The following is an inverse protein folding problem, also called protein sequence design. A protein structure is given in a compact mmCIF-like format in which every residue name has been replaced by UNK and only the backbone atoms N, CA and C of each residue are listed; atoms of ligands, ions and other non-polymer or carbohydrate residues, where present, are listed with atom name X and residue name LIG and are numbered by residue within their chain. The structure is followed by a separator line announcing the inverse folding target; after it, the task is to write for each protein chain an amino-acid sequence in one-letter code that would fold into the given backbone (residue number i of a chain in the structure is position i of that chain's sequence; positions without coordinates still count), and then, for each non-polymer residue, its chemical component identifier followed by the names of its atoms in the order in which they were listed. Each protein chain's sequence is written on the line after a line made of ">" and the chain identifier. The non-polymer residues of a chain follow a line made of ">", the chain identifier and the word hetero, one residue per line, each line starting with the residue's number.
data_IF_623016301499
#
_entry.id   IF_623016301499
#
_cell.length_a   1.000
_cell.length_b   1.000
_cell.length_c   1.000
_cell.angle_alpha   90.00
_cell.angle_beta   90.00
_cell.angle_gamma   90.00
#
_symmetry.space_group_name_H-M   'P 1'
#
loop_
_entity.id
_entity.type
_entity.pdbx_description
1 polymer ?
#
# COMPACT_ATOMS: atom_id res chain seq x y z
N UNK A 1 9.16 2.50 5.35
CA UNK A 1 9.98 2.70 6.75
C UNK A 1 9.20 1.82 7.33
N UNK A 2 10.22 1.16 8.97
CA UNK A 2 9.13 0.78 9.90
C UNK A 2 8.27 1.86 10.94
N UNK A 3 7.47 1.39 10.47
CA UNK A 3 5.85 1.71 11.43
C UNK A 3 5.56 1.49 13.01
N UNK A 4 6.43 -0.05 13.52
CA UNK A 4 5.68 -0.36 14.27
C UNK A 4 6.45 0.24 15.70
N UNK A 5 5.73 0.56 16.78
CA UNK A 5 6.11 1.65 17.80
C UNK A 5 7.06 0.80 18.86
N UNK A 6 6.53 -0.59 18.88
CA UNK A 6 7.85 -1.42 19.58
C UNK A 6 9.16 -1.49 19.31
N UNK A 7 9.13 -1.70 17.89
CA UNK A 7 10.64 -2.33 17.03
C UNK A 7 11.69 -1.07 17.39
N UNK A 8 12.84 -1.66 17.85
CA UNK A 8 14.10 -0.96 17.85
C UNK A 8 14.32 -0.22 16.73
N UNK A 9 14.05 -0.03 15.40
CA UNK A 9 14.32 0.53 14.12
C UNK A 9 13.17 1.04 13.94
N UNK A 10 12.29 1.72 14.44
CA UNK A 10 10.66 2.49 14.73
C UNK A 10 11.27 3.72 13.58
N UNK A 11 10.94 4.55 12.78
CA UNK A 11 10.73 5.84 12.32
C UNK A 11 12.12 5.61 11.25
N UNK A 12 12.72 4.33 11.43
CA UNK A 12 13.86 4.48 10.20
C UNK A 12 14.05 3.74 9.04
N UNK A 13 14.44 4.13 8.17
CA UNK A 13 13.98 3.71 6.74
C UNK A 13 15.42 2.59 6.20
N UNK A 14 14.97 1.61 6.39
CA UNK A 14 15.95 0.29 5.98
C UNK A 14 15.97 -0.35 4.39
N UNK A 15 17.16 -0.87 3.56
CA UNK A 15 17.26 -1.48 2.49
C UNK A 15 17.23 -2.72 2.80
N UNK A 16 15.68 -2.76 2.07
CA UNK A 16 15.15 -4.48 1.69
C UNK A 16 15.95 -4.84 0.52
N UNK A 17 16.85 -6.60 1.50
CA UNK A 17 17.77 -7.19 0.68
C UNK A 17 16.46 -8.24 -0.50
N UNK A 18 15.44 -8.32 0.42
CA UNK A 18 14.28 -9.57 -0.38
C UNK A 18 13.24 -9.40 0.53
N UNK A 19 12.58 -10.60 -0.25
CA UNK A 19 11.09 -10.22 0.17
C UNK A 19 10.73 -11.87 0.58
N UNK A 20 10.03 -12.44 1.48
CA UNK A 20 9.89 -13.71 1.75
C UNK A 20 8.32 -13.91 2.05
N UNK A 21 7.94 -14.95 1.75
CA UNK A 21 6.65 -15.50 2.22
C UNK A 21 6.79 -15.97 4.19
N UNK A 22 5.74 -15.55 5.00
CA UNK A 22 6.05 -16.31 5.90
C UNK A 22 5.90 -18.16 5.87
N UNK A 23 6.67 -18.77 7.15
CA UNK A 23 6.43 -20.41 7.13
C UNK A 23 4.86 -20.74 7.23
N UNK A 24 4.33 -19.80 7.95
CA UNK A 24 2.73 -19.54 8.33
C UNK A 24 1.89 -19.45 6.83
N UNK A 25 2.49 -19.22 5.86
CA UNK A 25 1.69 -18.89 4.89
C UNK A 25 0.82 -17.88 4.78
N UNK A 26 0.70 -17.27 5.88
CA UNK A 26 0.03 -15.71 6.33
C UNK A 26 1.24 -14.71 5.78
N UNK A 27 0.99 -13.99 4.84
CA UNK A 27 1.89 -12.59 4.88
C UNK A 27 3.09 -12.22 4.56
N UNK A 28 3.54 -11.27 4.63
CA UNK A 28 5.21 -10.60 4.15
C UNK A 28 6.70 -10.54 4.85
N UNK A 29 7.43 -11.33 4.61
CA UNK A 29 8.65 -10.52 6.04
C UNK A 29 9.63 -9.90 4.80
N UNK A 30 10.16 -8.21 4.80
CA UNK A 30 10.98 -8.07 4.50
C UNK A 30 12.53 -8.22 5.40
N UNK A 31 13.70 -9.17 4.57
CA UNK A 31 15.17 -8.83 5.21
C UNK A 31 15.68 -7.94 4.77
N UNK A 32 15.60 -7.03 5.71
CA UNK A 32 16.49 -5.77 5.83
C UNK A 32 17.67 -5.87 6.05
N UNK A 33 18.77 -5.08 5.08
CA UNK A 33 20.27 -4.68 6.04
C UNK A 33 19.89 -3.85 7.01
N UNK A 34 20.85 -3.94 7.99
CA UNK A 34 20.82 -2.82 9.39
C UNK A 34 22.73 -2.78 8.88
N UNK A 35 22.99 -1.92 10.79
CA UNK A 35 24.46 -1.65 10.55
C UNK A 35 24.93 -2.47 10.65
N UNK A 36 26.90 -3.45 10.66
CA UNK A 36 27.47 -4.15 10.87
C UNK A 36 26.99 -5.32 9.88
N UNK A 37 26.36 -5.10 8.41
CA UNK A 37 25.93 -6.11 7.65
C UNK A 37 24.75 -7.29 8.38
N UNK A 38 24.46 -6.75 9.48
CA UNK A 38 23.53 -7.10 10.01
C UNK A 38 22.37 -7.60 8.87
N UNK A 39 21.48 -8.83 9.35
CA UNK A 39 19.95 -9.01 8.74
C UNK A 39 18.87 -8.95 9.74
N UNK A 40 17.89 -8.18 9.22
CA UNK A 40 16.38 -7.93 10.32
C UNK A 40 15.46 -8.20 9.40
N UNK A 41 15.02 -9.31 10.33
CA UNK A 41 13.22 -9.81 9.10
C UNK A 41 12.28 -8.78 10.11
N UNK A 42 11.43 -8.06 8.87
CA UNK A 42 10.76 -7.14 9.36
C UNK A 42 9.34 -7.50 8.93
N UNK A 43 8.37 -7.57 9.32
CA UNK A 43 6.90 -7.89 8.98
C UNK A 43 6.56 -6.81 8.29
N UNK A 44 5.81 -7.29 6.97
CA UNK A 44 5.62 -6.05 5.95
C UNK A 44 3.93 -5.13 6.99
N UNK A 45 3.17 -6.00 7.81
CA UNK A 45 2.83 -4.82 8.37
C UNK A 45 3.04 -4.15 9.57
N UNK A 46 4.08 -4.11 9.73
CA UNK A 46 5.26 -2.87 10.42
C UNK A 46 5.92 -2.24 9.76
N UNK A 47 5.49 -2.00 8.55
CA UNK A 47 6.20 -1.29 7.61
C UNK A 47 5.17 -0.08 6.89
N UNK A 48 5.75 0.70 6.22
CA UNK A 48 5.06 1.66 5.86
C UNK A 48 4.29 1.30 4.35
N UNK A 49 4.70 0.08 3.84
CA UNK A 49 4.54 -0.36 2.91
C UNK A 49 3.01 -2.04 3.00
N UNK A 50 2.27 -1.13 2.72
CA UNK A 50 0.63 -1.35 2.28
C UNK A 50 0.62 -2.68 1.33
N UNK A 51 -0.11 -3.74 2.05
CA UNK A 51 -0.44 -5.12 1.32
C UNK A 51 0.36 -5.29 -0.25
N UNK A 52 0.68 -6.08 -0.62
CA UNK A 52 1.34 -6.50 -2.73
C UNK A 52 0.36 -5.88 -2.97
N UNK A 53 0.94 -5.15 -4.26
CA UNK A 53 -0.16 -4.15 -4.96
C UNK A 53 -0.96 -5.64 -5.80
N UNK A 54 -2.18 -5.18 -6.13
CA UNK A 54 -2.92 -6.04 -6.98
C UNK A 54 -2.77 -6.03 -8.07
N UNK A 55 -2.89 -7.64 -8.24
CA UNK A 55 -2.54 -8.15 -10.03
C UNK A 55 -2.91 -7.60 -10.85
N UNK A 56 -3.76 -6.45 -10.96
CA UNK A 56 -4.43 -5.79 -11.84
C UNK A 56 -4.28 -4.47 -11.13
N UNK A 57 -3.43 -3.72 -11.86
CA UNK A 57 -3.34 -2.10 -11.04
C UNK A 57 -3.79 -0.99 -12.10
N UNK A 58 -4.93 -0.13 -11.38
CA UNK A 58 -5.48 0.88 -12.03
C UNK A 58 -4.30 1.69 -12.30
N UNK A 59 -4.07 2.83 -13.48
CA UNK A 59 -3.46 3.80 -14.07
C UNK A 59 -3.83 4.74 -13.49
N UNK A 60 -3.35 6.08 -13.36
CA UNK A 60 -3.67 6.88 -12.35
C UNK A 60 -4.60 7.64 -14.00
N UNK A 61 -4.30 7.54 -14.86
CA UNK A 61 -5.04 8.04 -16.19
C UNK A 61 -6.49 7.02 -16.25
N UNK A 62 -6.95 5.60 -15.33
CA UNK A 62 -7.82 4.71 -15.34
C UNK A 62 -8.46 5.51 -14.33
N UNK A 63 -8.24 5.83 -13.38
CA UNK A 63 -8.58 6.60 -12.21
C UNK A 63 -9.34 7.76 -12.33
N UNK A 64 -8.35 8.73 -13.13
CA UNK A 64 -8.81 10.08 -13.14
C UNK A 64 -10.06 9.89 -14.54
N UNK A 65 -10.22 9.13 -15.40
CA UNK A 65 -11.08 8.65 -16.40
C UNK A 65 -12.61 8.20 -15.49
N UNK A 66 -12.40 6.93 -14.76
CA UNK A 66 -13.50 6.87 -13.73
C UNK A 66 -13.84 7.79 -12.76
N UNK A 67 -13.01 8.68 -12.17
CA UNK A 67 -14.09 10.16 -11.84
C UNK A 67 -14.31 10.54 -12.45
N UNK A 68 -14.24 11.35 -13.28
CA UNK A 68 -14.91 11.83 -14.81
C UNK A 68 -16.38 11.14 -15.33
N UNK A 69 -16.49 10.05 -15.36
CA UNK A 69 -17.49 8.94 -15.89
C UNK A 69 -18.48 9.35 -14.26
N UNK A 70 -18.02 8.96 -13.36
CA UNK A 70 -18.82 9.06 -11.68
C UNK A 70 -19.41 10.65 -11.94
N UNK A 71 -18.72 12.02 -11.79
CA UNK A 71 -19.03 13.21 -11.64
C UNK A 71 -20.48 13.59 -13.17
N UNK A 72 -20.02 12.70 -14.48
CA UNK A 72 -20.88 12.98 -15.48
C UNK A 72 -22.08 12.16 -14.58
N UNK A 73 -22.46 11.06 -13.83
CA UNK A 73 -23.37 10.08 -13.72
C UNK A 73 -24.32 11.10 -13.08
N UNK A 74 -23.37 11.31 -11.27
CA UNK A 74 -23.77 12.24 -10.52
C UNK A 74 -24.75 13.71 -10.89
N UNK A 75 -24.05 14.35 -11.94
CA UNK A 75 -24.95 15.61 -12.29
C UNK A 75 -25.86 15.53 -13.24
N UNK A 76 -26.40 14.36 -13.97
CA UNK A 76 -27.38 14.00 -14.36
C UNK A 76 -28.45 13.06 -13.67
N UNK A 77 -27.63 12.67 -12.33
CA UNK A 77 -28.92 12.47 -11.06
C UNK A 77 -29.43 13.94 -10.68
N UNK A 78 -28.99 14.60 -10.07
CA UNK A 78 -29.30 15.76 -9.76
C UNK A 78 -30.16 16.95 -10.46
N UNK A 79 -29.64 16.88 -11.61
CA UNK A 79 -30.61 17.76 -12.85
C UNK A 79 -31.86 17.13 -13.11
N UNK A 80 -31.82 16.07 -12.70
CA UNK A 80 -33.21 15.37 -12.81
C UNK A 80 -34.56 15.36 -11.68
N UNK A 81 -33.73 16.09 -10.70
CA UNK A 81 -34.87 16.18 -9.26
C UNK A 81 -35.52 18.33 -9.94
N UNK A 82 -34.42 18.66 -10.49
CA UNK A 82 -35.25 19.81 -10.86
C UNK A 82 -36.13 20.69 -11.23
N UNK A 83 -36.98 19.71 -12.18
CA UNK A 83 -37.99 19.61 -13.44
C UNK A 83 -39.27 19.40 -12.72
N UNK A 84 -39.69 19.82 -12.22
CA UNK A 84 -41.48 20.09 -11.42
C UNK A 84 -41.92 21.22 -11.13
#
# INVERSE_FOLDING_TARGET
>A
MVTHPFHPWHGRRLRVLYSRRRWSGEGVEYVCEVEDARRVAIRQEWTDRGPEPAAERLSAESLTALRNVIEVLGSRCDGAGEAE
#
